data_IF_394432822421
#
_entry.id   IF_394432822421
#
_cell.length_a   1.000
_cell.length_b   1.000
_cell.length_c   1.000
_cell.angle_alpha   90.00
_cell.angle_beta   90.00
_cell.angle_gamma   90.00
#
_symmetry.space_group_name_H-M   'P 1'
#
loop_
_entity.id
_entity.type
_entity.pdbx_description
1 polymer ?
#
# COMPACT_ATOMS: atom_id res chain seq x y z
N UNK A 1 23.23 -3.93 -17.21
CA UNK A 1 22.98 -5.45 -16.74
C UNK A 1 21.53 -5.23 -15.88
N UNK A 2 20.77 -5.89 -16.11
CA UNK A 2 19.29 -5.86 -15.82
C UNK A 2 19.89 -6.36 -13.88
N UNK A 3 19.17 -5.84 -13.01
CA UNK A 3 19.42 -6.09 -11.86
C UNK A 3 17.49 -6.10 -10.91
N UNK A 4 17.78 -7.21 -10.60
CA UNK A 4 16.32 -7.45 -9.70
C UNK A 4 16.20 -7.37 -8.04
N UNK A 5 15.74 -7.04 -7.57
CA UNK A 5 15.39 -7.33 -5.94
C UNK A 5 14.06 -7.78 -5.68
N UNK A 6 13.99 -8.39 -4.36
CA UNK A 6 12.65 -8.88 -3.57
C UNK A 6 11.91 -7.56 -3.37
N UNK A 7 10.63 -8.02 -3.88
CA UNK A 7 9.14 -7.48 -3.13
C UNK A 7 9.15 -7.21 -1.63
N UNK A 8 9.65 -6.13 -1.10
CA UNK A 8 9.71 -6.05 0.19
C UNK A 8 8.11 -6.86 1.02
N UNK A 9 7.39 -6.95 0.19
CA UNK A 9 6.18 -7.20 0.55
C UNK A 9 6.38 -8.83 1.15
N UNK A 10 7.33 -9.48 0.20
CA UNK A 10 7.47 -10.84 0.30
C UNK A 10 8.10 -10.98 1.48
N UNK A 11 7.37 -12.48 2.48
CA UNK A 11 8.07 -13.06 3.61
C UNK A 11 8.82 -14.12 2.66
N UNK A 12 10.04 -14.23 3.67
CA UNK A 12 11.02 -14.87 3.29
C UNK A 12 11.48 -15.38 4.42
N UNK A 13 11.52 -17.20 4.74
CA UNK A 13 12.20 -17.00 6.13
C UNK A 13 13.07 -18.50 5.40
N UNK A 14 14.16 -18.34 6.40
CA UNK A 14 15.66 -19.46 6.41
C UNK A 14 14.86 -20.13 7.16
N UNK A 15 15.40 -21.66 6.67
CA UNK A 15 15.43 -22.86 7.60
C UNK A 15 17.00 -23.45 6.86
N UNK A 16 17.93 -23.93 7.52
CA UNK A 16 19.00 -24.66 7.12
C UNK A 16 19.64 -23.93 5.84
N UNK A 17 19.75 -24.59 4.82
CA UNK A 17 19.98 -24.39 3.13
C UNK A 17 18.42 -24.29 2.14
N UNK A 18 17.24 -24.06 2.87
CA UNK A 18 16.22 -24.15 2.33
C UNK A 18 15.58 -22.40 2.62
N UNK A 19 15.12 -21.54 1.83
CA UNK A 19 14.40 -20.50 1.50
C UNK A 19 12.52 -20.92 1.43
N UNK A 20 12.02 -20.21 2.58
CA UNK A 20 10.69 -20.34 2.37
C UNK A 20 9.99 -19.46 1.81
N UNK A 21 9.28 -19.16 0.73
CA UNK A 21 8.55 -17.72 -0.07
C UNK A 21 7.08 -17.73 0.40
N UNK A 22 6.89 -16.72 1.05
CA UNK A 22 5.39 -16.89 1.24
C UNK A 22 4.47 -15.73 0.28
N UNK A 23 4.01 -16.01 -0.88
CA UNK A 23 3.48 -14.41 -1.63
C UNK A 23 2.51 -15.08 -2.05
N UNK A 24 1.75 -14.54 -3.00
CA UNK A 24 0.29 -14.30 -3.47
C UNK A 24 -0.92 -13.20 -2.65
N UNK A 25 -1.99 -13.34 -3.10
CA UNK A 25 -2.68 -12.94 -2.80
C UNK A 25 -3.65 -13.05 -1.41
N UNK A 26 -4.56 -12.05 -0.50
CA UNK A 26 -4.96 -12.27 0.75
C UNK A 26 -5.88 -13.71 0.78
N UNK A 27 -6.54 -14.15 -0.30
CA UNK A 27 -7.27 -15.21 0.26
C UNK A 27 -6.43 -16.52 -0.68
N UNK A 28 -4.94 -16.58 -1.23
CA UNK A 28 -4.33 -17.64 -2.10
C UNK A 28 -2.88 -17.29 -1.95
N UNK A 29 -2.66 -17.47 -0.81
CA UNK A 29 -1.15 -17.12 -0.41
C UNK A 29 -0.43 -18.69 -1.39
N UNK A 30 0.64 -18.58 -1.50
CA UNK A 30 1.68 -19.73 -1.74
C UNK A 30 2.26 -19.59 -1.23
N UNK A 31 3.39 -20.88 -0.80
CA UNK A 31 4.43 -21.32 -0.48
C UNK A 31 4.99 -21.67 -1.21
N UNK A 32 6.63 -21.22 -1.71
CA UNK A 32 7.34 -22.02 -2.27
C UNK A 32 8.49 -22.36 -1.55
N UNK A 33 8.96 -23.67 -1.28
CA UNK A 33 10.53 -24.60 -1.27
C UNK A 33 11.40 -23.75 -2.30
N UNK A 34 12.57 -23.47 -1.72
CA UNK A 34 13.58 -23.38 -3.15
C UNK A 34 14.86 -23.80 -1.69
N UNK A 35 15.31 -24.62 -2.55
CA UNK A 35 16.63 -25.35 -2.06
C UNK A 35 17.92 -24.87 -2.42
N UNK A 36 18.94 -24.02 -1.78
CA UNK A 36 20.05 -23.18 -2.65
C UNK A 36 20.87 -23.82 -1.90
N UNK A 37 22.23 -24.13 -2.97
CA UNK A 37 23.39 -24.56 -3.13
C UNK A 37 24.02 -23.62 -1.66
N UNK A 38 24.58 -24.42 -1.02
CA UNK A 38 25.33 -23.22 0.11
C UNK A 38 26.34 -22.39 -0.26
N UNK A 39 27.30 -22.84 -1.89
CA UNK A 39 27.58 -21.43 -2.31
C UNK A 39 27.25 -20.43 -3.06
N UNK A 40 25.53 -20.30 -3.20
CA UNK A 40 24.80 -19.82 -3.73
C UNK A 40 24.17 -18.43 -2.47
N UNK A 41 24.24 -18.97 -1.50
CA UNK A 41 23.22 -18.59 -0.30
C UNK A 41 23.37 -16.96 -0.27
N UNK A 42 24.47 -16.43 -0.35
CA UNK A 42 24.78 -15.04 -0.54
C UNK A 42 23.96 -14.40 -1.32
N UNK A 43 23.41 -14.97 -2.78
CA UNK A 43 22.62 -14.09 -3.86
C UNK A 43 21.39 -14.19 -3.36
N UNK A 44 20.78 -15.32 -2.23
CA UNK A 44 19.20 -15.23 -1.58
C UNK A 44 19.61 -14.13 -0.50
N UNK A 45 20.79 -13.68 0.29
CA UNK A 45 20.94 -12.80 1.36
C UNK A 45 21.00 -11.43 0.53
N UNK A 46 21.62 -11.29 -0.80
CA UNK A 46 21.89 -10.14 -0.98
C UNK A 46 20.15 -9.24 -1.39
N UNK A 47 19.49 -10.78 -2.08
CA UNK A 47 17.86 -10.21 -2.35
C UNK A 47 17.03 -9.47 -1.32
N UNK A 48 17.06 -10.51 -0.23
CA UNK A 48 16.51 -10.57 1.33
C UNK A 48 17.25 -9.01 1.89
N UNK A 49 18.16 -8.50 1.84
CA UNK A 49 18.72 -7.61 2.16
C UNK A 49 18.86 -6.35 1.47
N UNK A 50 17.89 -6.43 0.13
CA UNK A 50 17.55 -5.27 -0.69
C UNK A 50 18.52 -4.68 -1.37
N UNK A 51 19.79 -5.23 -1.47
CA UNK A 51 20.91 -4.98 -2.57
C UNK A 51 20.90 -5.34 -3.92
N UNK A 52 19.80 -6.30 -4.25
CA UNK A 52 19.57 -6.95 -5.53
C UNK A 52 20.14 -7.94 -6.32
N UNK A 53 20.07 -8.64 -7.23
CA UNK A 53 20.92 -9.27 -8.27
C UNK A 53 21.00 -9.22 -9.02
N UNK A 54 22.01 -9.67 -10.16
CA UNK A 54 21.62 -9.42 -11.94
C UNK A 54 20.90 -10.83 -12.06
N UNK A 55 20.89 -10.57 -13.36
CA UNK A 55 20.16 -11.91 -13.99
C UNK A 55 21.24 -13.01 -13.97
N UNK A 56 22.55 -12.65 -14.01
CA UNK A 56 23.66 -13.71 -14.46
C UNK A 56 23.80 -14.58 -12.83
N UNK A 57 23.35 -13.89 -11.95
CA UNK A 57 23.76 -13.98 -10.61
C UNK A 57 21.92 -15.04 -10.20
N UNK A 58 20.87 -14.28 -10.57
CA UNK A 58 20.11 -15.27 -10.31
C UNK A 58 19.92 -16.55 -11.07
N UNK A 59 20.17 -17.01 -12.37
CA UNK A 59 20.37 -18.17 -12.52
C UNK A 59 21.21 -19.61 -11.86
N UNK A 60 21.66 -19.11 -11.14
CA UNK A 60 22.46 -19.97 -10.35
C UNK A 60 21.60 -20.43 -9.07
N UNK A 61 20.32 -19.90 -8.73
CA UNK A 61 19.44 -20.14 -7.87
C UNK A 61 18.19 -20.57 -8.45
N UNK A 62 17.84 -20.32 -9.86
CA UNK A 62 16.87 -19.89 -10.30
C UNK A 62 16.94 -20.57 -12.09
N UNK A 63 15.89 -21.45 -11.91
CA UNK A 63 15.60 -21.13 -13.94
C UNK A 63 15.37 -20.47 -14.22
N UNK A 64 15.53 -20.23 -15.65
CA UNK A 64 15.11 -18.63 -16.43
C UNK A 64 12.70 -18.97 -16.13
N UNK A 65 12.49 -19.96 -16.26
CA UNK A 65 11.08 -20.23 -16.04
C UNK A 65 10.50 -19.54 -15.03
N UNK A 66 11.62 -19.75 -13.99
CA UNK A 66 11.22 -19.60 -12.27
C UNK A 66 11.31 -18.42 -12.24
N UNK A 67 12.79 -17.28 -12.56
CA UNK A 67 12.34 -15.93 -12.53
C UNK A 67 11.76 -15.53 -13.24
N UNK A 68 11.13 -15.96 -14.43
CA UNK A 68 10.16 -15.35 -15.03
C UNK A 68 8.67 -15.26 -14.46
N UNK A 69 8.46 -16.57 -13.90
CA UNK A 69 7.40 -16.52 -12.92
C UNK A 69 7.26 -15.67 -11.72
N UNK A 70 8.23 -15.58 -11.24
CA UNK A 70 8.76 -14.68 -9.73
C UNK A 70 8.74 -13.04 -10.36
N UNK A 71 8.91 -12.66 -11.32
CA UNK A 71 8.95 -11.14 -12.08
C UNK A 71 7.74 -11.11 -12.17
N UNK A 72 7.08 -12.10 -13.19
CA UNK A 72 5.10 -11.93 -13.06
C UNK A 72 4.25 -11.49 -11.96
N UNK A 73 4.37 -12.74 -10.67
CA UNK A 73 4.16 -12.45 -10.14
C UNK A 73 5.01 -11.56 -8.05
N UNK A 74 5.45 -10.86 -9.07
CA UNK A 74 5.87 -9.63 -8.72
C UNK A 74 6.81 -9.73 -7.42
N UNK A 75 6.94 -10.80 -7.15
CA UNK A 75 8.20 -11.18 -5.96
C UNK A 75 9.31 -11.17 -6.54
N UNK A 76 10.10 -10.90 -7.48
CA UNK A 76 11.31 -10.02 -7.93
C UNK A 76 10.42 -8.84 -9.05
N UNK A 77 11.34 -7.49 -8.53
CA UNK A 77 10.71 -6.78 -9.23
C UNK A 77 12.37 -6.09 -9.73
N UNK A 78 12.02 -4.90 -10.86
CA UNK A 78 13.34 -3.77 -10.93
C UNK A 78 14.16 -3.69 -9.72
N UNK A 79 15.81 -3.57 -10.04
CA UNK A 79 15.93 -2.25 -8.62
C UNK A 79 16.06 -1.03 -8.31
N UNK A 80 15.30 -0.42 -9.99
CA UNK A 80 15.34 1.21 -10.18
C UNK A 80 13.58 1.50 -9.68
N UNK A 81 13.00 0.02 -9.31
CA UNK A 81 12.05 0.41 -8.71
C UNK A 81 11.52 1.14 -7.40
N UNK A 82 11.81 2.17 -6.85
CA UNK A 82 11.42 2.91 -5.52
C UNK A 82 10.23 2.34 -4.54
N UNK A 83 10.61 1.58 -3.56
CA UNK A 83 9.49 0.78 -2.63
C UNK A 83 9.83 1.93 -1.49
N UNK A 84 8.91 2.38 -1.59
CA UNK A 84 7.98 3.13 -0.21
C UNK A 84 8.04 2.63 1.02
N UNK A 85 8.90 1.68 1.84
CA UNK A 85 8.30 1.05 2.70
C UNK A 85 7.68 1.78 4.12
N UNK A 86 8.32 3.16 4.35
CA UNK A 86 8.24 4.01 5.61
C UNK A 86 7.05 5.06 5.25
N UNK A 87 6.23 5.35 4.14
CA UNK A 87 5.23 6.01 3.85
C UNK A 87 4.30 5.81 4.61
N UNK A 88 3.11 6.85 4.71
CA UNK A 88 2.21 6.17 5.76
C UNK A 88 1.02 5.33 4.91
N UNK A 89 0.99 5.35 3.29
CA UNK A 89 0.86 4.80 2.27
C UNK A 89 1.51 3.16 2.06
N UNK A 90 2.21 2.83 2.46
CA UNK A 90 2.82 1.56 2.43
C UNK A 90 2.57 0.20 2.41
N UNK A 91 0.89 0.03 3.95
CA UNK A 91 0.51 -1.16 3.84
C UNK A 91 -0.75 -1.03 2.55
N UNK A 92 -1.11 0.16 2.15
CA UNK A 92 -2.38 0.43 1.28
C UNK A 92 -1.51 -0.35 -0.55
N UNK A 93 -0.18 0.17 -0.51
CA UNK A 93 0.32 -0.60 -1.25
C UNK A 93 0.63 -1.90 -1.43
N UNK A 94 1.23 -2.27 -0.52
CA UNK A 94 1.19 -3.87 -0.25
C UNK A 94 -0.16 -4.44 -0.25
N UNK A 95 -1.37 -4.12 -0.09
CA UNK A 95 -2.51 -4.69 -0.52
C UNK A 95 -2.80 -5.22 -1.72
N UNK A 96 -2.96 -3.88 -2.35
CA UNK A 96 -2.96 -3.36 -3.75
C UNK A 96 -1.66 -4.64 -5.10
N UNK A 97 -0.73 -4.39 -4.57
CA UNK A 97 0.51 -5.25 -4.77
C UNK A 97 -0.04 -6.65 -4.79
N UNK A 98 -0.10 -7.78 -3.41
CA UNK A 98 -0.71 -8.80 -3.65
C UNK A 98 -1.64 -9.24 -4.11
N UNK A 99 -2.52 -8.16 -4.50
CA UNK A 99 -4.10 -8.58 -4.85
C UNK A 99 -3.71 -8.72 -6.61
N UNK A 100 -2.75 -8.41 -6.87
CA UNK A 100 -2.00 -7.94 -8.76
C UNK A 100 -3.31 -6.87 -8.88
N UNK A 101 -3.12 -5.94 -8.22
CA UNK A 101 -3.70 -4.52 -8.89
C UNK A 101 -2.65 -3.70 -8.89
N UNK A 102 -2.74 -3.74 -10.31
CA UNK A 102 -1.27 -2.75 -10.99
C UNK A 102 -1.28 -1.00 -10.47
N UNK A 103 -2.48 -0.80 -10.32
CA UNK A 103 -3.20 0.94 -10.28
C UNK A 103 -2.89 1.53 -9.10
N UNK A 104 -2.58 1.28 -8.27
CA UNK A 104 -2.42 2.25 -7.17
C UNK A 104 -2.51 3.67 -7.52
N UNK A 105 -1.39 3.63 -8.09
CA UNK A 105 -0.77 5.37 -8.71
C UNK A 105 -2.11 5.67 -9.16
N UNK A 106 -3.14 4.78 -9.66
CA UNK A 106 -4.06 5.75 -10.68
C UNK A 106 -5.20 6.20 -9.44
N UNK A 107 -5.39 5.28 -8.28
CA UNK A 107 -6.13 5.71 -7.10
C UNK A 107 -5.72 7.08 -6.98
N UNK A 108 -3.91 7.50 -6.67
CA UNK A 108 -3.69 8.78 -6.13
C UNK A 108 -4.14 9.76 -7.28
N UNK A 109 -4.86 9.44 -8.43
CA UNK A 109 -4.95 10.27 -9.43
C UNK A 109 -6.38 11.16 -9.61
N UNK A 110 -7.48 10.13 -8.75
CA UNK A 110 -8.60 10.44 -8.38
C UNK A 110 -8.58 11.34 -7.89
N UNK A 111 -10.41 11.95 -8.06
CA UNK A 111 -10.94 13.59 -7.83
C UNK A 111 -12.31 12.36 -7.12
N UNK A 112 -12.79 12.46 -5.64
CA UNK A 112 -14.21 11.72 -5.46
C UNK A 112 -15.10 12.97 -5.01
N UNK A 113 -15.84 12.91 -5.14
CA UNK A 113 -16.70 13.62 -4.82
C UNK A 113 -18.27 13.26 -3.62
N UNK A 114 -18.14 13.69 -2.18
CA UNK A 114 -19.06 12.93 -1.24
C UNK A 114 -19.85 14.09 -0.85
N UNK A 115 -21.08 13.18 -1.49
CA UNK A 115 -22.52 14.24 -0.98
C UNK A 115 -23.09 13.44 0.41
N UNK A 116 -22.98 14.47 1.45
CA UNK A 116 -23.33 13.92 3.02
C UNK A 116 -21.94 13.63 3.60
N UNK A 117 -21.34 15.00 4.69
CA UNK A 117 -20.74 14.73 5.50
C UNK A 117 -21.35 14.08 6.59
N UNK A 118 -22.04 13.52 7.33
CA UNK A 118 -22.82 12.71 8.05
C UNK A 118 -22.04 11.30 8.49
N UNK A 119 -22.58 10.38 9.24
CA UNK A 119 -21.75 8.78 9.66
C UNK A 119 -21.02 8.16 8.57
N UNK A 120 -21.74 8.05 7.20
CA UNK A 120 -21.31 7.63 6.46
C UNK A 120 -20.25 8.40 5.74
N UNK A 121 -20.85 9.55 5.37
CA UNK A 121 -19.54 10.27 4.68
C UNK A 121 -18.44 10.83 5.34
N UNK A 122 -18.33 10.55 6.48
CA UNK A 122 -16.58 11.17 7.73
C UNK A 122 -16.28 9.77 7.55
N UNK A 123 -16.69 8.64 6.80
CA UNK A 123 -15.91 7.05 7.35
C UNK A 123 -15.56 6.88 5.96
N UNK A 124 -16.08 7.39 5.01
CA UNK A 124 -15.91 7.42 3.32
C UNK A 124 -14.52 8.13 3.21
N UNK A 125 -14.74 9.45 3.81
CA UNK A 125 -13.68 10.61 3.82
C UNK A 125 -12.58 10.18 4.44
N UNK A 126 -12.17 9.57 5.64
CA UNK A 126 -11.53 9.29 6.34
C UNK A 126 -10.48 8.08 5.01
N UNK A 127 -11.29 7.01 4.90
CA UNK A 127 -10.67 5.90 4.01
C UNK A 127 -10.28 6.14 2.47
N UNK A 128 -10.75 7.18 2.38
CA UNK A 128 -9.91 7.66 0.59
C UNK A 128 -8.82 8.70 1.27
N UNK A 129 -8.79 9.10 2.18
CA UNK A 129 -7.57 9.92 2.67
C UNK A 129 -6.97 8.97 2.87
N UNK A 130 -6.83 8.36 3.78
CA UNK A 130 -5.91 7.38 4.58
C UNK A 130 -5.90 6.14 3.10
N UNK A 131 -5.84 6.19 2.31
CA UNK A 131 -5.84 5.25 0.72
C UNK A 131 -5.29 6.30 -0.33
N UNK A 132 -4.96 7.72 -0.04
CA UNK A 132 -3.90 9.00 -0.38
C UNK A 132 -4.41 8.76 -2.29
N UNK A 133 -6.14 8.86 -1.82
CA UNK A 133 -7.00 9.64 -2.76
C UNK A 133 -6.42 11.21 -2.90
N UNK A 134 -6.07 11.87 -4.06
CA UNK A 134 -5.69 12.93 -4.43
C UNK A 134 -6.28 14.38 -4.53
N UNK A 135 -7.68 13.78 -4.69
CA UNK A 135 -8.80 15.21 -4.34
C UNK A 135 -10.08 14.69 -4.01
N UNK A 136 -10.92 15.01 -2.58
CA UNK A 136 -12.05 15.20 -2.49
C UNK A 136 -13.15 16.46 -2.45
N UNK A 137 -13.97 16.16 -2.66
CA UNK A 137 -14.95 17.18 -3.01
C UNK A 137 -16.09 17.26 -1.96
N UNK A 138 -16.61 17.67 -1.04
CA UNK A 138 -17.09 17.72 0.23
C UNK A 138 -18.39 18.36 -0.20
N UNK A 139 -19.71 17.96 0.28
CA UNK A 139 -20.78 18.80 -0.02
C UNK A 139 -21.92 18.31 1.00
N UNK A 140 -21.85 19.29 1.94
CA UNK A 140 -22.63 19.25 3.03
C UNK A 140 -22.96 20.35 3.34
N UNK A 141 -24.21 20.93 3.48
CA UNK A 141 -24.89 22.36 3.90
C UNK A 141 -24.92 22.35 5.92
N UNK A 142 -25.06 21.30 6.72
CA UNK A 142 -24.94 21.35 8.01
C UNK A 142 -24.53 21.36 8.81
N UNK A 143 -24.51 21.60 10.16
CA UNK A 143 -23.67 22.28 11.08
C UNK A 143 -23.41 20.84 12.17
N UNK A 144 -22.76 20.66 12.61
CA UNK A 144 -22.06 19.66 13.75
C UNK A 144 -22.91 19.99 15.19
N UNK A 145 -23.73 19.15 15.17
CA UNK A 145 -24.39 18.81 16.42
C UNK A 145 -23.96 17.96 17.71
N UNK A 146 -24.18 17.95 18.92
CA UNK A 146 -24.19 17.23 19.97
C UNK A 146 -24.43 15.71 19.81
N UNK A 147 -25.56 15.24 18.80
CA UNK A 147 -26.62 14.71 18.52
C UNK A 147 -25.61 13.53 17.45
N UNK A 148 -24.71 14.17 16.67
CA UNK A 148 -23.88 14.01 15.75
C UNK A 148 -22.41 12.90 16.23
N UNK A 149 -21.65 13.32 17.27
CA UNK A 149 -21.11 12.43 17.92
C UNK A 149 -20.84 11.33 18.12
N UNK A 150 -22.05 10.56 18.36
CA UNK A 150 -22.25 9.27 18.37
C UNK A 150 -21.75 8.08 17.66
N UNK A 151 -21.59 9.09 15.74
CA UNK A 151 -21.50 7.66 14.40
C UNK A 151 -20.36 8.64 13.82
N UNK A 152 -20.36 10.15 13.81
CA UNK A 152 -19.52 10.97 12.87
C UNK A 152 -18.08 10.83 13.52
N UNK A 153 -17.22 9.92 13.47
CA UNK A 153 -16.22 9.94 13.90
C UNK A 153 -14.87 10.49 14.31
N UNK A 154 -15.11 11.67 12.98
CA UNK A 154 -13.68 12.84 12.90
C UNK A 154 -14.29 14.36 13.47
N UNK A 155 -15.43 14.44 14.35
CA UNK A 155 -16.26 15.47 15.03
C UNK A 155 -16.01 15.00 16.60
N UNK A 156 -15.78 15.89 17.06
CA UNK A 156 -15.36 16.08 18.16
C UNK A 156 -16.43 17.34 19.40
N UNK A 157 -16.34 17.71 20.26
CA UNK A 157 -17.29 18.33 21.05
C UNK A 157 -16.89 19.93 21.65
N UNK A 158 -15.68 19.99 20.53
CA UNK A 158 -15.29 21.31 20.73
C UNK A 158 -15.59 21.70 19.14
N UNK A 159 -16.11 20.91 18.38
CA UNK A 159 -16.03 21.25 16.78
C UNK A 159 -18.05 21.51 16.89
N UNK A 160 -18.66 21.50 17.74
CA UNK A 160 -20.42 21.95 17.69
C UNK A 160 -20.03 22.93 16.81
N UNK A 161 -21.45 23.57 16.25
CA UNK A 161 -21.71 24.27 15.58
C UNK A 161 -21.48 24.95 14.80
N UNK A 162 -20.10 24.45 14.46
CA UNK A 162 -19.44 24.36 13.22
C UNK A 162 -19.60 23.95 11.83
N UNK A 163 -19.42 24.10 10.54
CA UNK A 163 -19.82 23.85 9.02
C UNK A 163 -19.18 22.51 9.43
N UNK A 164 -19.88 21.45 9.10
CA UNK A 164 -19.38 19.79 8.43
C UNK A 164 -18.13 19.70 7.87
N UNK A 165 -18.24 20.34 6.52
CA UNK A 165 -17.49 20.35 5.57
C UNK A 165 -16.14 21.04 5.93
N UNK A 166 -16.29 22.15 6.50
CA UNK A 166 -14.93 23.24 6.94
C UNK A 166 -14.18 21.91 8.26
N UNK A 167 -14.74 21.32 8.90
CA UNK A 167 -13.85 20.89 10.03
C UNK A 167 -13.69 19.77 9.45
N UNK A 168 -13.91 18.66 8.68
CA UNK A 168 -14.01 17.72 7.70
C UNK A 168 -12.38 18.03 7.23
N UNK A 169 -12.35 18.86 6.45
CA UNK A 169 -11.19 19.59 5.44
C UNK A 169 -10.03 19.59 6.29
N UNK A 170 -10.27 20.10 7.58
CA UNK A 170 -9.14 20.49 8.75
C UNK A 170 -8.67 19.19 9.10
N UNK A 171 -9.70 18.56 9.35
CA UNK A 171 -9.22 17.07 10.20
C UNK A 171 -8.59 16.06 9.05
N UNK A 172 -8.42 15.81 8.00
CA UNK A 172 -8.77 15.25 6.93
C UNK A 172 -6.85 15.52 6.30
N UNK A 173 -6.60 16.87 6.34
CA UNK A 173 -5.59 17.52 6.21
C UNK A 173 -4.48 16.90 7.11
N UNK A 174 -4.64 17.27 8.52
CA UNK A 174 -4.00 16.57 9.35
C UNK A 174 -3.75 15.04 9.14
N UNK A 175 -4.12 13.92 8.51
CA UNK A 175 -4.00 12.76 8.45
C UNK A 175 -3.23 12.63 7.17
N UNK A 176 -3.44 12.97 6.06
CA UNK A 176 -3.00 13.68 4.64
C UNK A 176 -2.37 15.17 4.32
N UNK A 177 -1.39 15.46 4.57
CA UNK A 177 -1.25 16.82 4.40
C UNK A 177 -1.15 17.16 2.60
N UNK A 178 -1.18 16.69 1.91
CA UNK A 178 -0.64 16.42 0.16
C UNK A 178 -2.33 16.31 -0.36
N UNK A 179 -3.63 16.09 0.44
CA UNK A 179 -4.84 15.84 -0.29
C UNK A 179 -5.07 17.38 -1.07
N UNK A 180 -5.70 18.06 -1.84
CA UNK A 180 -6.61 18.47 -2.18
C UNK A 180 -8.09 18.46 -1.48
N UNK A 181 -8.74 19.01 -1.18
CA UNK A 181 -9.74 19.27 -0.83
C UNK A 181 -10.66 20.66 -1.18
N UNK A 182 -11.89 20.35 -1.24
CA UNK A 182 -12.71 21.50 -1.77
C UNK A 182 -13.63 21.11 -1.01
N UNK A 183 -14.60 22.28 -0.66
CA UNK A 183 -15.77 22.41 0.40
C UNK A 183 -17.25 23.01 -0.49
N UNK A 184 -18.57 22.77 -0.89
CA UNK A 184 -18.94 23.42 -1.14
C UNK A 184 -20.61 23.16 0.35
#
# INVERSE_FOLDING_TARGET
>A
MKKYKLNQYISVNQYEDDFYFIFGDYFSKEEKVIHIEKKFIYIMKKLIDGYGATEEELINIFSEMEIQYYITQNVLIDDEIEQDVNSSLSRNKSYFFSNKFNNYDDIRTKSVMILGCGGIGTHVAWNLTTLGIKRLILIDFDFIEESNLNRQILFDTTDIGKEKTSVLKDKLKKINSKIEIDTI
#
